data_IF_760381996967
#
_entry.id   IF_760381996967
#
_cell.length_a   1.000
_cell.length_b   1.000
_cell.length_c   1.000
_cell.angle_alpha   90.00
_cell.angle_beta   90.00
_cell.angle_gamma   90.00
#
_symmetry.space_group_name_H-M   'P 1'
#
loop_
_entity.id
_entity.type
_entity.pdbx_description
1 polymer ?
#
# COMPACT_ATOMS: atom_id res chain seq x y z
N UNK A 1 -1.68 6.22 3.08
CA UNK A 1 -1.67 4.86 3.33
C UNK A 1 -2.37 5.00 4.82
N UNK A 2 -3.51 4.12 4.55
CA UNK A 2 -3.68 3.43 5.75
C UNK A 2 -3.36 1.76 6.55
N UNK A 3 -3.33 2.08 8.11
CA UNK A 3 -2.45 0.83 8.20
C UNK A 3 -3.66 -0.47 7.99
N UNK A 4 -4.87 -0.05 7.68
CA UNK A 4 -5.53 -0.82 7.18
C UNK A 4 -6.34 -1.10 5.83
N UNK A 5 -5.46 -0.22 4.86
CA UNK A 5 -5.95 -0.24 3.44
C UNK A 5 -5.06 -0.04 2.94
N UNK A 6 -5.08 -0.22 1.22
CA UNK A 6 -4.35 0.26 0.11
C UNK A 6 -3.88 1.41 -0.26
N UNK A 7 -4.96 1.99 -0.85
CA UNK A 7 -4.93 3.20 -0.69
C UNK A 7 -6.16 4.08 -0.44
N UNK A 8 -6.28 5.64 -0.04
CA UNK A 8 -7.00 6.48 -0.03
C UNK A 8 -6.79 7.20 -1.35
N UNK A 9 -8.00 7.83 -2.28
CA UNK A 9 -7.46 8.55 -3.14
C UNK A 9 -8.28 10.13 -3.53
N UNK A 10 -7.86 10.52 -4.13
CA UNK A 10 -8.64 11.96 -4.25
C UNK A 10 -9.75 12.53 -4.52
N UNK A 11 -10.90 10.92 -4.63
CA UNK A 11 -11.97 11.56 -4.81
C UNK A 11 -12.79 10.95 -3.70
N UNK A 12 -12.03 10.33 -2.62
CA UNK A 12 -12.57 10.14 -1.13
C UNK A 12 -12.75 8.33 -1.40
N UNK A 13 -12.26 7.71 -2.28
CA UNK A 13 -12.66 6.08 -2.20
C UNK A 13 -11.71 5.72 -1.39
N UNK A 14 -11.63 4.43 -0.63
CA UNK A 14 -10.56 3.50 -0.01
C UNK A 14 -11.26 2.52 -0.07
N UNK A 15 -9.78 1.99 -0.73
CA UNK A 15 -9.33 0.43 -0.96
C UNK A 15 -9.15 -0.06 0.12
N UNK A 16 -9.67 -1.36 0.73
CA UNK A 16 -9.24 -2.06 1.72
C UNK A 16 -8.29 -3.27 1.35
N UNK A 17 -7.41 -3.71 2.78
CA UNK A 17 -6.59 -4.78 2.08
C UNK A 17 -7.17 -5.75 2.58
N UNK A 18 -7.18 -7.49 1.88
CA UNK A 18 -8.03 -8.41 2.10
C UNK A 18 -6.86 -9.47 3.35
N UNK A 19 -6.00 -8.93 3.41
CA UNK A 19 -5.24 -9.38 4.53
C UNK A 19 -4.61 -10.99 4.61
N UNK A 20 -4.72 -10.87 2.93
CA UNK A 20 -4.38 -12.67 2.83
C UNK A 20 -3.52 -13.41 4.00
N UNK A 21 -1.99 -12.75 3.98
CA UNK A 21 -0.86 -13.78 5.08
C UNK A 21 -2.14 -13.39 6.41
N UNK A 22 -2.36 -12.31 7.16
CA UNK A 22 -2.81 -13.29 8.27
C UNK A 22 -3.97 -13.60 8.59
N UNK A 23 -5.24 -13.72 7.82
CA UNK A 23 -5.96 -14.91 7.50
C UNK A 23 -5.01 -16.44 7.49
N UNK A 24 -4.25 -16.56 7.07
CA UNK A 24 -3.28 -17.68 6.97
C UNK A 24 -2.09 -18.16 8.21
N UNK A 25 -2.20 -16.88 8.59
CA UNK A 25 -0.94 -17.42 9.43
C UNK A 25 -1.27 -18.51 11.13
N UNK A 26 -2.33 -18.73 11.16
CA UNK A 26 -2.36 -19.51 12.45
C UNK A 26 -2.37 -20.84 11.53
N UNK A 27 -2.82 -21.12 10.12
CA UNK A 27 -2.72 -22.26 9.89
C UNK A 27 -1.09 -22.50 8.93
N UNK A 28 -0.13 -21.65 8.74
CA UNK A 28 1.24 -21.26 8.46
C UNK A 28 1.74 -22.03 9.66
N UNK A 29 1.57 -21.45 10.98
CA UNK A 29 2.18 -21.69 11.91
C UNK A 29 2.34 -22.93 12.10
N UNK A 30 1.02 -23.78 12.25
CA UNK A 30 0.93 -25.10 12.24
C UNK A 30 1.92 -25.75 11.63
N UNK A 31 1.69 -25.67 10.11
CA UNK A 31 2.70 -26.49 9.29
C UNK A 31 3.81 -26.55 9.26
N UNK A 32 4.39 -24.86 9.81
CA UNK A 32 5.95 -24.77 10.05
C UNK A 32 6.31 -25.23 11.16
N UNK A 33 5.34 -26.02 12.31
CA UNK A 33 5.74 -26.78 13.71
C UNK A 33 5.71 -27.83 13.43
N UNK A 34 4.88 -28.44 12.59
CA UNK A 34 4.40 -29.84 12.31
C UNK A 34 6.14 -30.01 11.34
N UNK A 35 6.09 -29.88 10.13
CA UNK A 35 7.97 -29.32 9.68
C UNK A 35 8.82 -29.30 10.32
N UNK A 36 9.08 -28.28 11.22
CA UNK A 36 9.98 -29.00 12.33
C UNK A 36 10.67 -29.80 12.85
N UNK A 37 9.57 -30.72 13.16
CA UNK A 37 9.33 -32.11 14.01
C UNK A 37 9.31 -32.78 13.33
N UNK A 38 9.82 -33.17 12.69
CA UNK A 38 10.20 -34.33 11.26
C UNK A 38 12.09 -33.98 10.57
N UNK A 39 11.86 -35.48 10.83
CA UNK A 39 13.81 -35.29 10.56
C UNK A 39 14.13 -34.97 9.43
N UNK A 40 15.46 -34.31 9.44
CA UNK A 40 16.11 -33.75 8.27
C UNK A 40 16.21 -34.76 7.27
N UNK A 41 16.12 -34.61 5.47
CA UNK A 41 16.78 -35.59 4.73
C UNK A 41 14.87 -36.77 4.75
N UNK A 42 14.38 -36.44 5.59
CA UNK A 42 13.19 -37.53 5.42
C UNK A 42 11.68 -37.30 4.38
N UNK A 43 12.05 -38.53 3.57
CA UNK A 43 10.47 -37.99 2.88
C UNK A 43 9.25 -37.43 3.39
N UNK A 44 9.05 -37.67 4.43
CA UNK A 44 8.37 -37.12 5.70
C UNK A 44 8.10 -35.62 5.65
N UNK A 45 9.93 -35.71 6.12
CA UNK A 45 10.02 -33.60 5.60
C UNK A 45 9.70 -33.46 4.38
N UNK A 46 9.96 -33.46 3.44
CA UNK A 46 10.06 -33.17 2.60
C UNK A 46 8.28 -32.95 1.92
N UNK A 47 7.28 -33.85 1.98
CA UNK A 47 5.66 -34.01 1.98
C UNK A 47 5.33 -32.61 3.18
N UNK A 48 6.07 -32.22 4.29
CA UNK A 48 5.71 -31.95 5.12
C UNK A 48 6.01 -30.39 4.19
N UNK A 49 7.16 -29.90 4.03
CA UNK A 49 7.87 -28.92 3.19
C UNK A 49 6.91 -28.28 2.03
N UNK A 50 6.78 -29.26 1.61
CA UNK A 50 5.65 -28.96 0.20
C UNK A 50 4.43 -28.41 0.47
N UNK A 51 3.78 -28.81 1.63
CA UNK A 51 2.46 -27.96 2.47
C UNK A 51 2.82 -26.85 2.84
N UNK A 52 4.34 -26.55 3.22
CA UNK A 52 4.26 -25.08 3.70
C UNK A 52 4.70 -24.30 2.67
N UNK A 53 5.53 -24.44 1.83
CA UNK A 53 5.36 -23.99 0.56
C UNK A 53 4.22 -23.93 -0.16
N UNK A 54 2.81 -24.53 -0.10
CA UNK A 54 1.75 -24.38 -1.36
C UNK A 54 0.94 -23.30 -0.72
N UNK A 55 1.23 -23.45 0.39
CA UNK A 55 0.19 -22.20 1.62
C UNK A 55 0.95 -21.17 1.11
N UNK A 56 1.97 -20.90 1.50
CA UNK A 56 3.09 -19.41 0.58
C UNK A 56 2.85 -18.88 -0.48
N UNK A 57 2.87 -19.80 -1.26
CA UNK A 57 2.64 -19.62 -2.76
C UNK A 57 1.02 -19.08 -2.97
N UNK A 58 -0.14 -20.10 -2.38
CA UNK A 58 -1.52 -19.60 -2.40
C UNK A 58 -1.65 -18.16 -1.66
N UNK A 59 -1.11 -17.81 -0.74
CA UNK A 59 -1.12 -16.77 0.02
C UNK A 59 -1.01 -15.51 -0.86
N UNK A 60 0.64 -15.54 -1.77
CA UNK A 60 0.98 -14.89 -2.16
C UNK A 60 0.55 -14.64 -3.80
N UNK A 61 -0.19 -15.34 -4.51
CA UNK A 61 -0.70 -15.51 -5.46
C UNK A 61 -2.22 -14.66 -5.57
N UNK A 62 -2.87 -14.92 -4.40
CA UNK A 62 -4.07 -14.13 -4.16
C UNK A 62 -3.70 -12.73 -3.40
N UNK A 63 -2.50 -12.50 -3.20
CA UNK A 63 -1.93 -10.58 -2.97
C UNK A 63 -1.52 -10.55 -4.14
N UNK A 64 -1.19 -11.16 -5.19
CA UNK A 64 -0.40 -10.70 -6.48
C UNK A 64 -2.20 -10.27 -7.04
N UNK A 65 -3.17 -11.53 -7.24
CA UNK A 65 -4.11 -11.53 -8.09
C UNK A 65 -4.95 -10.02 -7.71
N UNK A 66 -4.97 -9.86 -6.38
CA UNK A 66 -6.02 -9.06 -5.85
C UNK A 66 -4.88 -7.39 -6.23
N UNK A 67 -3.97 -7.45 -6.18
CA UNK A 67 -2.90 -5.87 -6.33
C UNK A 67 -2.84 -5.61 -7.91
N UNK A 68 -3.52 -6.92 -8.90
CA UNK A 68 -3.23 -6.83 -10.40
C UNK A 68 -4.68 -6.17 -10.92
N UNK A 69 -5.79 -6.65 -10.39
CA UNK A 69 -7.07 -6.14 -10.44
C UNK A 69 -7.16 -4.92 -10.29
N UNK A 70 -6.59 -4.14 -8.95
CA UNK A 70 -6.80 -2.72 -8.39
C UNK A 70 -5.77 -1.75 -9.21
N UNK A 71 -4.51 -2.74 -9.98
CA UNK A 71 -3.85 -1.86 -10.56
C UNK A 71 -4.15 -1.17 -12.00
N UNK A 72 -4.95 -2.82 -12.47
CA UNK A 72 -5.47 -2.36 -13.99
C UNK A 72 -6.59 -2.15 -14.10
N UNK A 73 -7.63 -1.84 -12.79
CA UNK A 73 -9.04 -0.94 -12.58
C UNK A 73 -8.52 0.49 -12.62
N UNK A 74 -7.71 0.84 -11.81
CA UNK A 74 -7.02 2.23 -11.52
C UNK A 74 -6.08 2.89 -12.99
N UNK A 75 -5.65 1.89 -14.23
CA UNK A 75 -4.88 2.39 -15.05
C UNK A 75 -5.91 2.31 -15.99
N UNK A 76 -7.31 1.84 -16.10
CA UNK A 76 -8.16 1.95 -17.07
C UNK A 76 -8.57 3.28 -16.77
N UNK A 77 -9.15 4.02 -15.78
CA UNK A 77 -10.07 4.27 -15.49
C UNK A 77 -9.44 6.08 -15.25
N UNK A 78 -8.00 6.19 -15.28
CA UNK A 78 -6.78 7.81 -15.07
C UNK A 78 -5.95 7.49 -16.23
N UNK A 79 -5.79 8.81 -16.47
CA UNK A 79 -4.66 9.30 -17.67
C UNK A 79 -3.65 9.40 -16.64
N UNK A 80 -3.92 10.08 -15.64
CA UNK A 80 -2.50 10.55 -14.68
C UNK A 80 -2.96 9.82 -13.05
N UNK A 81 -1.89 9.35 -12.49
CA UNK A 81 -1.99 8.71 -12.00
C UNK A 81 -0.77 9.78 -10.36
N UNK A 82 -0.68 10.48 -9.52
CA UNK A 82 0.06 10.75 -8.52
C UNK A 82 -0.15 9.87 -7.58
N UNK A 83 1.07 9.63 -6.67
CA UNK A 83 1.41 9.00 -5.71
C UNK A 83 2.58 9.59 -4.79
N UNK A 84 2.59 9.19 -3.62
CA UNK A 84 3.25 9.79 -2.27
C UNK A 84 4.66 8.46 -2.84
N UNK A 85 6.19 9.17 -2.40
CA UNK A 85 7.22 8.37 -2.56
C UNK A 85 7.33 7.60 -1.47
N UNK A 86 7.23 6.07 -1.07
CA UNK A 86 7.25 5.79 0.12
C UNK A 86 8.89 4.99 0.24
N UNK A 87 9.05 4.65 1.21
CA UNK A 87 10.13 3.94 2.03
C UNK A 87 9.63 3.07 2.60
N UNK A 88 9.01 1.82 1.56
CA UNK A 88 8.79 0.67 2.07
C UNK A 88 9.49 -0.51 2.97
N UNK A 89 10.57 0.26 2.90
CA UNK A 89 11.80 -1.15 3.49
C UNK A 89 11.98 -0.64 4.58
N UNK A 90 11.93 0.77 4.74
CA UNK A 90 12.16 1.07 6.30
C UNK A 90 10.22 0.81 6.93
N UNK A 91 9.81 1.66 6.49
CA UNK A 91 8.48 1.01 7.09
C UNK A 91 8.05 -0.66 7.11
N UNK A 92 8.79 -1.57 6.55
CA UNK A 92 8.82 -2.82 7.12
C UNK A 92 9.72 -3.12 8.44
N UNK A 93 10.37 -2.50 8.63
CA UNK A 93 11.31 -2.55 9.83
C UNK A 93 10.90 -3.33 11.43
N UNK A 94 11.03 -3.80 11.70
CA UNK A 94 10.40 -4.10 13.39
C UNK A 94 9.80 -2.80 14.39
N UNK A 95 11.28 -1.65 14.19
CA UNK A 95 10.85 -0.56 14.76
C UNK A 95 9.77 0.25 14.63
N UNK A 96 9.18 0.05 13.40
CA UNK A 96 8.20 0.72 12.66
C UNK A 96 7.20 0.41 13.05
N UNK A 97 6.81 -0.95 13.94
CA UNK A 97 6.11 -1.55 14.44
C UNK A 97 4.93 -1.55 13.56
N UNK A 98 4.67 -1.24 12.00
CA UNK A 98 3.85 -1.73 11.03
C UNK A 98 4.27 -2.83 9.43
N UNK A 99 5.24 -3.65 10.04
CA UNK A 99 5.65 -4.46 9.28
C UNK A 99 5.29 -5.29 8.63
N UNK A 100 4.18 -6.07 9.55
CA UNK A 100 3.17 -7.18 9.30
C UNK A 100 2.28 -6.48 8.14
N UNK A 101 1.70 -5.61 8.32
CA UNK A 101 0.64 -4.86 7.54
C UNK A 101 1.36 -4.11 6.01
N UNK A 102 2.44 -3.90 6.13
CA UNK A 102 3.18 -3.10 5.11
C UNK A 102 3.64 -4.48 4.14
N UNK A 103 3.98 -5.31 4.82
CA UNK A 103 4.40 -6.54 3.66
C UNK A 103 2.95 -7.76 3.14
N UNK A 104 1.80 -7.38 4.01
CA UNK A 104 0.70 -8.28 3.77
C UNK A 104 -0.17 -6.89 2.65
N UNK A 105 -0.22 -5.66 2.69
CA UNK A 105 -0.63 -4.83 1.77
C UNK A 105 0.51 -4.64 0.31
N UNK A 106 1.77 -5.34 0.34
CA UNK A 106 2.51 -4.85 -0.80
C UNK A 106 2.62 -4.20 -1.71
N UNK A 107 2.51 -3.10 -0.93
CA UNK A 107 2.73 -1.38 -1.39
C UNK A 107 3.62 -0.82 -2.92
N UNK A 108 4.88 -1.73 -2.47
CA UNK A 108 6.20 -1.59 -3.67
C UNK A 108 5.35 -2.46 -4.83
N UNK A 109 5.18 -3.46 -4.39
CA UNK A 109 4.21 -4.60 -5.98
C UNK A 109 3.09 -4.03 -6.20
N UNK A 110 2.58 -2.92 -5.56
CA UNK A 110 1.29 -2.47 -6.29
C UNK A 110 1.69 -1.02 -7.03
N UNK A 111 2.75 0.11 -6.69
CA UNK A 111 3.49 1.10 -7.50
C UNK A 111 4.08 0.59 -8.58
N UNK A 112 4.52 -0.80 -8.50
CA UNK A 112 5.31 -0.84 -9.59
C UNK A 112 4.52 -1.24 -10.90
N UNK A 113 3.42 -2.19 -10.51
CA UNK A 113 2.10 -2.54 -11.18
C UNK A 113 1.46 -1.10 -11.58
N UNK A 114 1.21 -0.37 -10.53
CA UNK A 114 0.83 0.65 -11.53
C UNK A 114 2.00 1.33 -13.07
N UNK A 115 2.76 1.84 -12.42
CA UNK A 115 4.07 2.39 -13.26
C UNK A 115 4.15 2.22 -14.51
N UNK A 116 3.98 0.28 -14.49
CA UNK A 116 4.11 -0.20 -15.75
C UNK A 116 2.77 -0.37 -16.52
N UNK A 117 1.63 -0.13 -15.88
CA UNK A 117 0.43 -0.55 -16.83
C UNK A 117 0.07 1.07 -17.28
N UNK A 118 0.40 2.03 -16.46
CA UNK A 118 0.04 2.81 -16.97
C UNK A 118 1.05 3.65 -18.40
N UNK A 119 2.20 3.40 -18.24
CA UNK A 119 3.32 3.34 -19.11
C UNK A 119 3.28 2.21 -20.44
N UNK A 120 2.83 1.55 -20.09
CA UNK A 120 2.22 0.55 -21.86
C UNK A 120 0.61 0.83 -22.29
N UNK A 121 0.09 2.18 -21.80
CA UNK A 121 -0.95 2.39 -22.28
C UNK A 121 -0.67 4.03 -22.61
N UNK A 122 0.35 4.64 -22.86
CA UNK A 122 0.80 6.06 -22.77
C UNK A 122 0.57 7.51 -21.62
N UNK A 123 -0.13 6.26 -20.33
CA UNK A 123 -0.16 7.56 -20.07
C UNK A 123 0.59 8.10 -18.71
N UNK A 124 0.47 8.50 -16.99
CA UNK A 124 1.64 9.42 -16.76
C UNK A 124 1.22 8.74 -15.24
N UNK A 125 2.51 8.43 -14.91
CA UNK A 125 2.39 8.22 -13.63
C UNK A 125 4.01 8.87 -13.02
N UNK A 126 3.11 9.97 -11.94
CA UNK A 126 3.66 11.18 -11.09
C UNK A 126 4.02 10.78 -9.49
N UNK A 127 5.58 10.46 -8.87
CA UNK A 127 5.84 10.39 -7.94
C UNK A 127 6.31 11.88 -7.46
N UNK A 128 5.66 12.03 -6.56
CA UNK A 128 5.60 13.15 -5.29
C UNK A 128 6.92 12.74 -4.16
N UNK A 129 7.85 14.04 -4.25
CA UNK A 129 8.68 13.67 -3.33
C UNK A 129 8.23 13.36 -1.46
N UNK A 130 9.27 12.43 -1.24
CA UNK A 130 8.69 11.69 -0.07
C UNK A 130 8.78 12.30 1.20
N UNK A 131 9.36 14.20 0.90
CA UNK A 131 8.88 15.30 2.33
C UNK A 131 8.13 16.17 2.00
N UNK A 132 7.60 16.01 0.56
CA UNK A 132 6.23 16.75 0.79
C UNK A 132 5.15 16.55 1.80
N UNK A 133 4.67 17.71 2.85
CA UNK A 133 3.88 17.56 3.61
C UNK A 133 2.49 17.14 3.66
N UNK A 134 2.13 16.33 2.38
CA UNK A 134 0.95 16.29 1.86
C UNK A 134 -0.27 16.66 3.07
N UNK A 135 -0.41 15.58 4.16
CA UNK A 135 -1.10 15.40 5.21
C UNK A 135 -1.25 16.50 6.23
N UNK A 136 -0.07 17.69 5.98
CA UNK A 136 -0.26 18.82 6.87
C UNK A 136 -0.45 20.43 6.29
N UNK A 137 -0.94 19.81 4.51
CA UNK A 137 -1.19 21.19 4.08
C UNK A 137 -2.84 21.29 4.12
N UNK A 138 -3.31 22.17 3.87
CA UNK A 138 -5.08 22.17 3.33
C UNK A 138 -5.34 22.22 2.13
N UNK A 139 -5.64 21.32 1.66
CA UNK A 139 -6.37 20.91 0.41
C UNK A 139 -6.83 22.21 -0.59
N UNK A 140 -7.60 22.92 0.97
CA UNK A 140 -8.85 24.55 0.25
C UNK A 140 -7.85 25.41 0.12
N UNK A 141 -7.00 25.83 1.09
CA UNK A 141 -6.31 27.66 1.24
C UNK A 141 -4.79 26.93 0.97
N UNK A 142 -4.49 25.94 1.06
CA UNK A 142 -2.81 25.69 1.45
C UNK A 142 -2.52 26.27 2.11
N UNK A 143 -2.58 26.51 3.35
CA UNK A 143 -2.12 26.97 4.71
C UNK A 143 -1.18 25.52 5.37
N UNK A 144 -0.06 25.58 6.00
CA UNK A 144 0.39 24.37 6.87
C UNK A 144 -0.26 24.73 8.13
N UNK A 145 -0.13 23.65 8.33
CA UNK A 145 -0.21 23.08 9.87
C UNK A 145 0.01 22.15 10.43
N UNK A 146 0.91 21.68 11.47
CA UNK A 146 1.41 20.16 12.23
C UNK A 146 0.08 19.66 12.60
N UNK A 147 0.15 18.44 12.36
CA UNK A 147 -0.63 17.17 12.87
C UNK A 147 -0.22 16.29 13.41
N UNK A 148 -0.51 15.38 13.89
CA UNK A 148 0.01 14.53 14.87
C UNK A 148 -0.43 12.83 14.07
N UNK A 149 -0.12 11.70 14.38
CA UNK A 149 -0.37 10.05 13.56
C UNK A 149 -1.93 9.98 14.41
N UNK A 150 -1.96 10.70 15.15
CA UNK A 150 -3.27 9.78 16.52
C UNK A 150 -4.51 10.97 15.18
N UNK A 151 -4.52 12.06 15.06
CA UNK A 151 -5.56 13.10 14.04
C UNK A 151 -6.07 12.43 13.03
N UNK A 152 -7.24 12.04 13.00
CA UNK A 152 -7.41 11.10 11.66
C UNK A 152 -8.72 12.21 11.06
N UNK A 153 -8.88 13.46 11.26
CA UNK A 153 -9.55 14.76 10.72
C UNK A 153 -8.71 15.79 10.62
N UNK A 154 -8.45 16.21 9.38
CA UNK A 154 -8.27 17.28 9.02
C UNK A 154 -8.75 19.13 9.28
N UNK A 155 -8.40 19.75 10.18
CA UNK A 155 -9.11 20.76 10.78
C UNK A 155 -8.45 21.88 10.14
N UNK A 156 -9.03 23.18 9.57
CA UNK A 156 -8.33 24.13 9.19
C UNK A 156 -8.94 25.52 9.52
N UNK A 157 -8.43 26.89 9.82
CA UNK A 157 -8.66 28.16 10.21
C UNK A 157 -9.89 28.33 9.08
N UNK A 158 -9.44 28.28 7.44
CA UNK A 158 -10.30 28.15 6.69
C UNK A 158 -11.68 27.75 6.58
N UNK A 159 -12.05 26.71 7.80
CA UNK A 159 -12.99 25.96 8.01
C UNK A 159 -13.26 24.87 7.08
N UNK A 160 -12.18 24.42 6.82
CA UNK A 160 -12.45 22.85 6.32
C UNK A 160 -12.15 22.25 7.22
N UNK A 161 -13.13 20.98 7.29
CA UNK A 161 -13.01 19.82 8.01
C UNK A 161 -13.24 18.41 6.92
N UNK A 162 -11.81 17.74 6.56
CA UNK A 162 -11.74 16.52 6.00
C UNK A 162 -11.27 15.44 6.86
N UNK A 163 -11.16 14.09 6.48
CA UNK A 163 -10.45 13.19 6.71
C UNK A 163 -8.97 13.20 6.27
N UNK A 164 -8.22 13.03 7.06
CA UNK A 164 -6.98 13.45 6.72
C UNK A 164 -6.43 13.15 5.78
N UNK A 165 -6.37 11.07 5.43
CA UNK A 165 -5.67 10.97 4.61
C UNK A 165 -6.53 10.94 3.02
N UNK A 166 -7.36 11.32 2.73
CA UNK A 166 -8.41 12.22 2.03
C UNK A 166 -7.55 13.61 1.79
N UNK A 167 -7.90 14.46 2.37
CA UNK A 167 -6.91 16.03 2.27
C UNK A 167 -5.45 15.56 1.80
N UNK A 168 -4.62 14.46 2.39
CA UNK A 168 -3.56 13.98 1.78
C UNK A 168 -3.42 13.44 0.15
N UNK A 169 -4.53 13.24 0.20
CA UNK A 169 -4.44 12.17 -1.23
C UNK A 169 -4.64 13.46 -2.57
N UNK A 170 -5.55 14.55 -2.07
CA UNK A 170 -5.86 15.82 -2.76
C UNK A 170 -5.09 16.30 -2.99
N UNK A 171 -4.20 16.85 -1.83
CA UNK A 171 -2.82 17.92 -2.51
C UNK A 171 -1.54 16.93 -2.61
N UNK A 172 -1.41 15.40 -2.94
CA UNK A 172 -0.64 14.78 -3.51
C UNK A 172 -0.78 14.85 -5.19
N UNK A 173 -2.57 14.88 -5.44
CA UNK A 173 -2.77 14.93 -6.73
C UNK A 173 -2.54 16.37 -7.11
N UNK A 174 -2.66 18.09 -6.98
CA UNK A 174 -2.51 18.83 -6.91
C UNK A 174 -0.73 18.78 -7.59
N UNK A 175 0.49 18.71 -6.64
CA UNK A 175 1.65 18.04 -6.03
C UNK A 175 2.19 17.54 -7.99
N UNK A 176 1.12 16.36 -7.88
CA UNK A 176 1.90 15.67 -9.03
C UNK A 176 1.59 16.48 -10.43
N UNK A 177 0.20 17.15 -10.35
CA UNK A 177 -0.01 18.11 -11.61
C UNK A 177 0.75 18.96 -11.99
N UNK A 178 0.83 19.93 -10.77
CA UNK A 178 2.10 21.36 -10.88
C UNK A 178 3.54 20.12 -11.56
N UNK A 179 3.92 19.00 -11.36
CA UNK A 179 5.16 18.50 -11.24
C UNK A 179 5.11 18.53 -13.00
N UNK A 180 3.43 17.47 -13.41
CA UNK A 180 3.37 17.05 -14.77
C UNK A 180 3.63 18.27 -15.53
N UNK A 181 2.51 19.52 -15.04
CA UNK A 181 2.83 20.65 -15.92
C UNK A 181 4.39 21.32 -15.98
N UNK A 182 5.32 21.23 -15.52
CA UNK A 182 6.80 21.81 -15.40
C UNK A 182 7.54 20.83 -16.20
N UNK A 183 7.23 19.82 -16.34
CA UNK A 183 8.05 18.65 -17.27
C UNK A 183 7.80 19.00 -18.34
#
# INVERSE_FOLDING_TARGET
>A
YKSDGLYADSNGNVCGSPKYYRKSQKKLAKLQRQLSRKEKGSNNRNKARLKVARLQKHTANQRLDFLHKKSTEIANQYDVVCVETLDTKNMSNKGFGNGKATLDNGYGIFLNMLEYKLSDRGKYFIKVDKWYPSSQICSCCGSQKKITLADRIYKCSCGLEIDRDYNAAVNIKNEGLRLLKAA
#
